data_IF_758317159697
#
_entry.id   IF_758317159697
#
_cell.length_a   1.000
_cell.length_b   1.000
_cell.length_c   1.000
_cell.angle_alpha   90.00
_cell.angle_beta   90.00
_cell.angle_gamma   90.00
#
_symmetry.space_group_name_H-M   'P 1'
#
loop_
_entity.id
_entity.type
_entity.pdbx_description
1 polymer ?
#
# COMPACT_ATOMS: atom_id res chain seq x y z
N UNK A 1 -4.87 -2.11 -14.42
CA UNK A 1 -4.14 -3.02 -13.73
C UNK A 1 -3.51 -3.92 -13.82
N UNK A 2 -4.05 -5.34 -14.62
CA UNK A 2 -3.30 -6.35 -14.92
C UNK A 2 -1.96 -6.11 -15.17
N UNK A 3 -0.92 -5.05 -15.88
CA UNK A 3 0.08 -4.51 -16.33
C UNK A 3 1.10 -4.04 -14.56
N UNK A 4 0.12 -3.71 -13.69
CA UNK A 4 0.43 -3.37 -12.66
C UNK A 4 1.14 -4.67 -11.95
N UNK A 5 -0.40 -5.49 -11.94
CA UNK A 5 -0.04 -6.44 -11.15
C UNK A 5 0.44 -7.99 -11.13
N UNK A 6 0.90 -7.49 -12.87
CA UNK A 6 2.48 -8.45 -13.05
C UNK A 6 3.22 -8.10 -12.60
N UNK A 7 4.04 -6.97 -11.88
CA UNK A 7 4.85 -6.17 -12.24
C UNK A 7 5.42 -6.41 -10.53
N UNK A 8 6.59 -6.54 -9.98
CA UNK A 8 6.86 -6.33 -8.50
C UNK A 8 7.11 -4.90 -8.34
N UNK A 9 7.87 -4.29 -8.87
CA UNK A 9 7.96 -3.01 -9.32
C UNK A 9 6.70 -1.85 -8.64
N UNK A 10 5.72 -2.08 -8.58
CA UNK A 10 4.24 -1.26 -8.20
C UNK A 10 4.68 0.24 -9.33
N UNK A 11 5.05 0.25 -10.13
CA UNK A 11 5.13 1.28 -10.88
C UNK A 11 5.24 0.51 -12.28
N UNK A 12 4.94 1.66 -13.64
CA UNK A 12 4.98 1.27 -15.19
C UNK A 12 5.66 2.97 -15.44
N UNK A 13 6.13 2.68 -16.86
CA UNK A 13 7.20 3.17 -17.65
C UNK A 13 6.07 3.56 -18.24
N UNK A 14 5.55 4.81 -19.26
CA UNK A 14 4.52 4.88 -20.02
C UNK A 14 5.05 5.78 -21.15
N UNK A 15 5.35 5.22 -22.25
CA UNK A 15 6.34 5.67 -23.54
C UNK A 15 4.81 5.56 -24.70
N UNK A 16 5.47 6.61 -25.78
CA UNK A 16 5.08 6.86 -26.77
C UNK A 16 5.52 5.67 -28.00
N UNK A 17 4.50 5.63 -29.22
CA UNK A 17 4.89 4.34 -30.10
C UNK A 17 6.54 4.38 -30.33
N UNK A 18 7.56 5.16 -30.12
CA UNK A 18 8.90 5.40 -30.38
C UNK A 18 9.73 5.08 -29.15
N UNK A 19 9.04 4.63 -27.78
CA UNK A 19 9.75 4.23 -26.63
C UNK A 19 9.95 5.65 -25.93
N UNK A 20 9.28 6.87 -26.38
CA UNK A 20 9.94 8.62 -25.64
C UNK A 20 9.11 8.48 -24.38
N UNK A 21 9.66 8.46 -23.18
CA UNK A 21 9.07 8.81 -21.70
C UNK A 21 7.96 9.91 -21.84
N UNK A 22 6.93 9.51 -21.62
CA UNK A 22 5.22 10.34 -21.62
C UNK A 22 5.81 10.51 -20.52
N UNK A 23 5.60 9.06 -18.96
CA UNK A 23 5.33 9.68 -17.60
C UNK A 23 5.52 7.91 -16.60
N UNK A 24 5.33 8.36 -15.78
CA UNK A 24 5.47 7.46 -14.81
C UNK A 24 3.78 6.98 -14.19
N UNK A 25 3.69 5.46 -14.31
CA UNK A 25 2.15 5.01 -13.63
C UNK A 25 2.10 4.35 -12.45
N UNK A 26 1.77 4.32 -11.15
CA UNK A 26 1.30 3.79 -10.14
C UNK A 26 0.22 3.68 -9.70
N UNK A 27 0.01 3.07 -8.68
CA UNK A 27 -1.55 2.28 -8.06
C UNK A 27 -2.17 3.57 -7.55
N UNK A 28 -1.16 4.74 -7.09
CA UNK A 28 -1.60 5.87 -6.00
C UNK A 28 -2.40 7.24 -7.23
N UNK A 29 -1.64 6.74 -8.25
CA UNK A 29 -2.29 7.59 -10.41
C UNK A 29 -3.28 7.51 -10.00
N UNK A 30 -3.72 5.82 -10.72
CA UNK A 30 -4.98 5.21 -10.85
C UNK A 30 -5.90 5.59 -9.82
N UNK A 31 -5.21 5.56 -8.42
CA UNK A 31 -6.46 5.70 -7.13
C UNK A 31 -7.46 6.92 -7.23
N UNK A 32 -6.00 7.83 -7.33
CA UNK A 32 -6.58 9.02 -7.55
C UNK A 32 -7.46 9.83 -8.77
N UNK A 33 -6.73 9.15 -9.95
CA UNK A 33 -7.58 9.70 -11.04
C UNK A 33 -9.50 8.81 -11.20
N UNK A 34 -9.55 7.56 -10.32
CA UNK A 34 -10.68 7.25 -9.99
C UNK A 34 -11.25 7.96 -9.02
N UNK A 35 -10.78 8.65 -7.94
CA UNK A 35 -11.69 9.58 -6.87
C UNK A 35 -12.11 11.04 -7.62
N UNK A 36 -11.44 11.17 -8.72
CA UNK A 36 -11.78 12.48 -9.57
C UNK A 36 -13.14 12.28 -10.05
N UNK A 37 -13.31 10.95 -10.35
CA UNK A 37 -14.13 10.28 -11.54
C UNK A 37 -13.62 10.42 -13.09
N UNK A 38 -12.67 9.78 -13.50
CA UNK A 38 -12.38 9.64 -14.61
C UNK A 38 -12.86 8.15 -14.97
N UNK A 39 -13.41 8.18 -15.96
CA UNK A 39 -14.36 6.57 -16.62
C UNK A 39 -13.07 6.22 -17.43
N UNK A 40 -12.16 4.85 -17.05
CA UNK A 40 -11.46 4.45 -17.44
C UNK A 40 -11.84 3.46 -18.97
N UNK A 41 -12.47 4.09 -19.53
CA UNK A 41 -13.27 3.15 -20.76
C UNK A 41 -11.91 2.54 -21.74
N UNK A 42 -11.05 2.96 -21.83
CA UNK A 42 -10.22 3.76 -23.15
C UNK A 42 -8.62 3.74 -23.25
N UNK A 43 -8.57 4.81 -22.18
CA UNK A 43 -7.05 5.67 -22.07
C UNK A 43 -6.58 5.90 -20.52
N UNK A 44 -5.26 5.82 -20.41
CA UNK A 44 -4.59 6.37 -19.36
C UNK A 44 -4.16 7.55 -19.29
N UNK A 45 -4.27 8.45 -20.45
CA UNK A 45 -3.53 9.68 -20.63
C UNK A 45 -3.51 10.98 -19.53
N UNK A 46 -4.51 11.02 -18.78
CA UNK A 46 -4.59 11.91 -17.83
C UNK A 46 -4.61 10.95 -16.41
N UNK A 47 -3.94 9.88 -16.29
CA UNK A 47 -3.59 9.35 -15.28
C UNK A 47 -2.23 8.82 -14.86
N UNK A 48 -1.45 9.03 -15.19
CA UNK A 48 0.23 8.99 -15.26
C UNK A 48 0.65 10.46 -14.82
N UNK A 49 1.89 10.37 -14.35
CA UNK A 49 2.91 11.38 -13.82
C UNK A 49 3.61 12.12 -15.61
N UNK A 50 3.46 13.33 -15.36
CA UNK A 50 3.77 13.41 -16.92
C UNK A 50 5.31 14.04 -16.80
N UNK A 51 5.75 14.51 -15.13
CA UNK A 51 7.39 14.99 -15.08
C UNK A 51 7.73 14.15 -14.38
N UNK A 52 7.69 13.17 -14.48
CA UNK A 52 8.50 12.06 -13.57
C UNK A 52 9.84 12.27 -13.37
N UNK A 53 11.02 12.00 -12.12
CA UNK A 53 12.17 12.41 -12.32
C UNK A 53 13.21 11.13 -12.99
N UNK A 54 13.66 11.55 -13.42
CA UNK A 54 14.77 10.35 -14.82
C UNK A 54 16.04 10.90 -14.37
N UNK A 55 16.99 9.70 -14.70
CA UNK A 55 18.25 9.80 -14.77
C UNK A 55 18.34 9.71 -16.69
N UNK A 56 19.15 10.56 -16.85
CA UNK A 56 20.28 10.29 -17.93
C UNK A 56 21.41 9.10 -18.12
N UNK A 57 20.93 8.65 -19.22
CA UNK A 57 22.28 7.14 -19.55
C UNK A 57 23.91 7.27 -19.03
N UNK A 58 23.81 9.07 -19.57
CA UNK A 58 25.65 9.29 -19.27
C UNK A 58 25.63 9.68 -17.63
N UNK A 59 25.06 10.15 -17.49
CA UNK A 59 24.89 10.37 -15.87
C UNK A 59 24.72 9.34 -14.87
N UNK A 60 24.03 8.15 -15.43
CA UNK A 60 23.99 7.05 -14.15
C UNK A 60 24.91 6.63 -13.95
N UNK A 61 24.68 6.59 -12.55
CA UNK A 61 25.77 6.15 -11.45
C UNK A 61 24.97 5.28 -10.26
N UNK A 62 25.22 3.88 -9.80
CA UNK A 62 23.92 3.25 -8.59
C UNK A 62 23.92 3.76 -7.76
N UNK A 63 25.28 4.55 -6.69
CA UNK A 63 24.98 5.48 -5.56
C UNK A 63 23.91 6.45 -5.53
N UNK A 64 24.06 7.63 -7.02
CA UNK A 64 23.48 8.15 -7.23
C UNK A 64 21.73 8.17 -7.84
N UNK A 65 21.84 7.45 -8.58
CA UNK A 65 20.38 6.47 -8.23
C UNK A 65 19.86 5.97 -6.97
N UNK A 66 20.81 4.86 -6.23
CA UNK A 66 19.82 4.97 -4.91
C UNK A 66 19.91 6.09 -3.81
N UNK A 67 20.51 7.56 -3.83
CA UNK A 67 20.32 8.14 -3.26
C UNK A 67 19.34 9.12 -3.76
N UNK A 68 18.97 8.98 -5.19
CA UNK A 68 17.81 9.66 -5.67
C UNK A 68 16.31 9.09 -5.28
N UNK A 69 16.32 8.03 -5.48
CA UNK A 69 15.46 6.81 -5.04
C UNK A 69 14.79 7.30 -3.81
N UNK A 70 16.00 7.37 -2.71
CA UNK A 70 15.87 7.82 -1.21
C UNK A 70 15.13 9.02 -0.80
N UNK A 71 15.86 9.87 -1.67
CA UNK A 71 15.57 11.45 -1.19
C UNK A 71 14.33 11.67 -1.56
N UNK A 72 14.13 11.08 -2.73
CA UNK A 72 12.42 11.17 -3.60
C UNK A 72 11.64 10.54 -3.17
N UNK A 73 11.99 9.10 -2.34
CA UNK A 73 10.72 7.88 -1.68
C UNK A 73 10.11 7.45 -3.03
N UNK A 74 10.66 7.24 -4.00
CA UNK A 74 10.23 6.30 -5.41
C UNK A 74 10.94 5.36 -5.23
N UNK A 75 10.03 4.18 -6.26
CA UNK A 75 10.61 2.81 -6.40
C UNK A 75 11.08 2.94 -7.27
N UNK A 76 10.69 3.59 -8.41
CA UNK A 76 11.69 3.49 -9.96
C UNK A 76 12.49 4.69 -10.17
N UNK A 77 13.01 4.97 -10.82
CA UNK A 77 13.26 5.77 -11.97
C UNK A 77 14.00 5.67 -13.35
N UNK A 78 13.28 5.99 -14.53
CA UNK A 78 13.48 5.60 -15.70
C UNK A 78 14.88 6.09 -16.29
N UNK A 79 15.41 5.21 -16.67
CA UNK A 79 16.98 5.99 -17.32
C UNK A 79 16.55 6.10 -18.73
N UNK A 80 17.30 7.14 -19.58
CA UNK A 80 16.90 7.34 -20.70
C UNK A 80 18.06 8.26 -21.29
N UNK A 81 17.83 8.15 -22.73
CA UNK A 81 19.25 8.94 -23.21
C UNK A 81 18.91 10.42 -24.06
N UNK A 82 19.57 10.91 -24.61
CA UNK A 82 19.66 12.29 -24.91
C UNK A 82 18.19 12.63 -25.44
N UNK A 83 17.50 11.85 -26.23
CA UNK A 83 16.26 11.83 -27.28
C UNK A 83 15.34 11.78 -26.35
N UNK A 84 15.12 12.08 -25.48
CA UNK A 84 14.19 11.41 -23.91
C UNK A 84 13.38 10.02 -24.13
N UNK A 85 14.41 8.79 -25.40
CA UNK A 85 14.07 7.70 -25.37
C UNK A 85 14.81 6.50 -24.00
N UNK A 86 13.43 6.08 -23.56
CA UNK A 86 13.34 4.72 -22.48
C UNK A 86 14.64 3.93 -23.05
N UNK A 87 15.73 3.61 -22.15
CA UNK A 87 17.35 2.82 -22.84
C UNK A 87 16.92 1.91 -21.53
N UNK A 88 16.47 1.78 -20.06
CA UNK A 88 16.84 1.29 -19.27
C UNK A 88 15.65 1.68 -17.79
N UNK A 89 15.84 1.30 -17.12
CA UNK A 89 15.48 1.93 -15.70
C UNK A 89 15.65 0.98 -14.28
N UNK A 90 15.77 1.89 -13.03
CA UNK A 90 16.47 1.34 -11.92
C UNK A 90 15.58 1.60 -10.87
N UNK A 91 15.35 0.26 -9.94
CA UNK A 91 14.45 -0.22 -9.12
C UNK A 91 15.87 -0.42 -7.41
N UNK A 92 14.89 -0.55 -6.68
CA UNK A 92 15.51 -1.02 -5.34
C UNK A 92 16.20 -2.53 -5.39
N UNK A 93 14.94 -3.50 -6.03
CA UNK A 93 15.26 -4.74 -6.26
C UNK A 93 17.18 -4.62 -7.12
N UNK A 94 16.75 -3.94 -8.26
CA UNK A 94 17.78 -4.06 -9.35
C UNK A 94 19.15 -3.07 -8.73
N UNK A 95 19.58 -2.52 -7.85
CA UNK A 95 20.47 -2.05 -7.18
C UNK A 95 21.02 -2.86 -5.86
N UNK A 96 20.66 -4.30 -6.04
CA UNK A 96 20.93 -5.57 -5.12
C UNK A 96 20.08 -5.16 -3.40
N UNK A 97 19.41 -4.47 -3.32
CA UNK A 97 18.88 -4.15 -2.58
C UNK A 97 17.34 -4.80 -2.89
N UNK A 98 17.70 -6.52 -2.47
CA UNK A 98 16.69 -7.50 -2.65
C UNK A 98 15.83 -6.47 -1.34
N UNK A 99 14.63 -5.50 -1.02
CA UNK A 99 13.87 -5.43 -0.28
C UNK A 99 13.57 -6.97 -0.06
N UNK A 100 14.38 -7.44 0.85
CA UNK A 100 14.34 -8.84 1.75
C UNK A 100 13.09 -7.66 2.49
N UNK A 101 11.64 -8.18 2.63
CA UNK A 101 11.29 -7.99 3.46
C UNK A 101 12.03 -8.48 4.88
N UNK A 102 12.10 -7.73 5.67
CA UNK A 102 12.99 -8.37 6.81
C UNK A 102 12.40 -8.97 7.86
N UNK A 103 13.29 -10.48 7.62
CA UNK A 103 12.54 -11.81 7.90
C UNK A 103 13.64 -11.89 9.56
N UNK A 104 13.55 -10.38 10.04
CA UNK A 104 13.24 -10.61 11.22
C UNK A 104 12.08 -10.01 12.51
N UNK A 105 11.60 -11.15 13.07
CA UNK A 105 10.11 -10.88 13.54
C UNK A 105 10.79 -9.69 14.56
N UNK A 106 9.81 -9.13 14.08
CA UNK A 106 9.57 -7.40 15.16
C UNK A 106 9.55 -7.93 16.22
N UNK A 107 8.72 -8.72 16.68
CA UNK A 107 8.40 -9.35 17.98
C UNK A 107 7.74 -7.76 18.91
N UNK A 108 7.36 -7.03 18.19
CA UNK A 108 7.08 -6.08 18.77
C UNK A 108 5.10 -5.87 19.14
N UNK A 109 4.19 -4.65 20.10
CA UNK A 109 3.07 -5.34 20.35
C UNK A 109 2.37 -3.68 19.04
N UNK A 110 1.14 -4.73 18.74
CA UNK A 110 0.56 -3.82 17.55
C UNK A 110 -0.53 -3.44 18.31
N UNK A 111 -0.66 -2.15 18.01
CA UNK A 111 -1.61 -1.10 18.28
C UNK A 111 -2.88 -0.98 17.20
N UNK A 112 -4.12 -1.82 17.83
CA UNK A 112 -4.93 -1.53 16.20
C UNK A 112 -6.19 -0.73 16.14
N UNK A 113 -6.44 0.31 15.69
CA UNK A 113 -7.24 1.75 15.76
C UNK A 113 -9.00 1.30 15.49
N UNK A 114 -9.62 0.77 16.25
CA UNK A 114 -10.84 0.17 16.03
C UNK A 114 -11.98 1.09 16.69
N UNK A 115 -11.96 2.14 16.91
CA UNK A 115 -12.99 2.52 17.57
C UNK A 115 -13.59 3.87 16.82
N UNK A 116 -13.23 3.76 15.43
CA UNK A 116 -14.06 4.95 14.36
C UNK A 116 -15.69 4.79 13.81
N UNK A 117 -16.49 5.11 13.64
CA UNK A 117 -17.47 4.73 13.36
C UNK A 117 -17.94 4.70 11.91
N UNK A 118 -16.85 5.02 11.37
CA UNK A 118 -16.82 4.02 9.64
C UNK A 118 -17.96 4.54 8.97
N UNK A 119 -18.55 5.30 8.70
CA UNK A 119 -19.61 5.89 7.99
C UNK A 119 -19.43 6.29 6.63
N UNK A 120 -18.02 6.25 6.09
CA UNK A 120 -17.61 5.99 4.57
C UNK A 120 -17.91 4.56 4.09
N UNK A 121 -17.97 3.21 5.14
CA UNK A 121 -19.14 1.91 4.51
C UNK A 121 -20.43 1.43 4.99
N UNK A 122 -20.88 2.73 5.44
CA UNK A 122 -22.68 2.48 5.29
C UNK A 122 -23.11 1.65 4.58
N UNK A 123 -24.30 0.87 4.04
CA UNK A 123 -25.02 0.82 5.37
C UNK A 123 -24.51 -0.50 6.49
N UNK A 124 -23.44 -1.26 5.69
CA UNK A 124 -22.94 -2.32 6.53
C UNK A 124 -22.67 -2.11 8.12
N UNK A 125 -21.87 -0.78 8.39
CA UNK A 125 -21.15 -0.15 9.06
C UNK A 125 -21.97 -0.15 10.09
N UNK A 126 -23.62 0.29 9.56
CA UNK A 126 -24.86 -0.02 10.61
C UNK A 126 -24.78 -1.32 11.35
N UNK A 127 -24.51 -2.34 10.59
CA UNK A 127 -25.31 -2.97 11.40
C UNK A 127 -24.00 -4.18 12.40
N UNK A 128 -22.63 -4.18 11.51
CA UNK A 128 -21.39 -4.56 12.40
C UNK A 128 -20.42 -3.64 12.30
N UNK A 129 -19.62 -3.48 13.00
CA UNK A 129 -18.22 -2.45 13.36
C UNK A 129 -17.44 -2.77 12.81
N UNK A 130 -17.17 -1.81 12.04
CA UNK A 130 -16.17 -1.60 11.06
C UNK A 130 -14.83 -2.54 10.86
N UNK A 131 -14.47 -3.18 11.96
CA UNK A 131 -13.43 -4.38 12.23
C UNK A 131 -13.96 -5.43 11.57
N UNK A 132 -15.09 -5.83 11.94
CA UNK A 132 -15.95 -7.00 11.84
C UNK A 132 -16.56 -7.32 10.14
N UNK A 133 -16.07 -6.20 9.54
CA UNK A 133 -16.86 -6.06 8.07
C UNK A 133 -16.07 -7.31 7.12
N UNK A 134 -16.86 -7.64 6.34
CA UNK A 134 -16.16 -8.95 5.88
C UNK A 134 -15.31 -8.55 4.45
N UNK A 135 -14.78 -8.52 4.11
CA UNK A 135 -13.69 -8.59 2.92
C UNK A 135 -12.90 -9.99 2.43
N UNK A 136 -13.86 -10.35 1.30
CA UNK A 136 -13.89 -11.59 0.99
C UNK A 136 -13.99 -12.69 1.92
N UNK A 137 -13.86 -13.53 2.75
CA UNK A 137 -13.65 -14.80 3.42
C UNK A 137 -13.83 -14.50 4.99
N UNK A 138 -13.02 -13.23 5.22
CA UNK A 138 -12.54 -13.07 6.33
C UNK A 138 -12.72 -11.65 7.11
N UNK A 139 -13.31 -10.76 8.15
CA UNK A 139 -13.66 -9.70 8.57
C UNK A 139 -12.42 -8.84 8.39
N UNK A 140 -12.15 -7.73 8.23
CA UNK A 140 -10.60 -6.93 7.80
C UNK A 140 -10.14 -6.89 9.40
N UNK A 141 -10.54 -6.78 10.18
CA UNK A 141 -9.43 -7.34 11.41
C UNK A 141 -8.58 -8.42 11.77
N UNK A 142 -8.99 -9.87 10.84
CA UNK A 142 -8.25 -10.86 10.99
C UNK A 142 -7.30 -10.90 9.58
N UNK A 143 -7.06 -10.25 8.75
CA UNK A 143 -6.57 -9.48 7.71
C UNK A 143 -5.49 -9.02 7.88
N UNK A 144 -5.56 -8.25 9.00
CA UNK A 144 -4.57 -7.28 9.71
C UNK A 144 -4.07 -7.75 10.51
N UNK A 145 -4.41 -8.53 11.36
CA UNK A 145 -3.60 -9.68 12.49
C UNK A 145 -2.34 -10.54 11.88
N UNK A 146 -3.58 -11.04 10.56
CA UNK A 146 -2.42 -12.50 10.16
C UNK A 146 -1.16 -11.97 9.77
N UNK A 147 -1.45 -10.38 8.91
CA UNK A 147 0.05 -10.02 8.60
C UNK A 147 0.54 -9.65 8.98
N UNK A 148 0.58 -9.35 10.48
CA UNK A 148 1.39 -8.97 11.81
C UNK A 148 2.41 -10.62 12.20
N UNK A 149 1.13 -11.17 12.52
CA UNK A 149 1.50 -12.82 12.48
C UNK A 149 2.77 -13.29 11.99
N UNK A 150 2.73 -12.76 10.60
CA UNK A 150 3.19 -13.58 9.38
C UNK A 150 4.95 -12.71 9.63
N UNK A 151 4.66 -11.33 10.41
CA UNK A 151 6.20 -10.38 11.07
C UNK A 151 6.36 -11.07 12.44
N UNK A 152 6.00 -12.06 12.95
CA UNK A 152 5.92 -12.43 14.02
C UNK A 152 5.51 -11.49 15.78
N UNK A 153 4.49 -10.70 15.12
CA UNK A 153 3.83 -9.99 16.09
C UNK A 153 2.86 -11.27 16.93
N UNK A 154 2.72 -11.25 18.10
CA UNK A 154 1.78 -11.94 18.91
C UNK A 154 1.14 -11.67 19.82
N UNK A 155 1.37 -10.23 20.26
CA UNK A 155 0.45 -8.99 21.24
C UNK A 155 -0.43 -8.47 20.01
N UNK A 156 -1.53 -8.02 20.54
CA UNK A 156 -2.43 -7.25 19.55
C UNK A 156 -3.23 -6.71 21.01
N UNK A 157 -3.16 -4.95 21.02
CA UNK A 157 -3.73 -4.00 21.78
C UNK A 157 -4.79 -2.98 20.66
N UNK A 158 -6.51 -3.57 20.82
CA UNK A 158 -7.06 -3.06 20.33
C UNK A 158 -8.02 -1.81 20.88
N UNK A 159 -7.65 -0.67 20.56
CA UNK A 159 -8.59 0.66 21.00
C UNK A 159 -10.37 0.68 20.04
N UNK A 160 -11.12 0.43 21.38
CA UNK A 160 -12.32 -0.01 20.74
C UNK A 160 -13.23 1.12 21.72
N UNK A 161 -14.04 1.71 20.82
CA UNK A 161 -15.61 2.03 21.67
C UNK A 161 -16.63 1.25 22.03
N UNK A 162 -18.19 1.83 22.28
CA UNK A 162 -19.40 1.23 22.72
C UNK A 162 -19.73 -0.41 21.56
N UNK A 163 -19.52 0.22 20.60
CA UNK A 163 -19.37 -1.19 19.58
C UNK A 163 -18.81 -2.32 19.81
N UNK A 164 -17.63 -2.09 20.60
CA UNK A 164 -16.76 -3.64 21.01
C UNK A 164 -16.75 -4.19 21.86
N UNK A 165 -17.81 -4.48 22.32
CA UNK A 165 -18.55 -5.96 22.76
C UNK A 165 -18.72 -6.83 21.75
N UNK A 166 -19.38 -6.64 20.04
CA UNK A 166 -19.49 -7.47 19.13
C UNK A 166 -18.38 -8.05 18.95
N UNK A 167 -17.16 -6.97 19.09
CA UNK A 167 -15.60 -7.56 18.77
C UNK A 167 -15.14 -8.41 19.76
N UNK A 168 -15.48 -8.18 21.28
CA UNK A 168 -15.27 -8.78 22.27
C UNK A 168 -15.56 -10.34 22.34
N UNK A 169 -16.74 -10.56 22.08
CA UNK A 169 -17.35 -11.54 21.99
C UNK A 169 -16.68 -12.66 20.64
N UNK A 170 -16.59 -11.63 19.59
CA UNK A 170 -16.20 -12.33 18.33
C UNK A 170 -14.71 -13.09 18.63
N UNK A 171 -13.88 -12.28 19.33
CA UNK A 171 -12.41 -12.60 19.38
C UNK A 171 -12.41 -13.75 20.83
N UNK A 172 -13.35 -14.02 21.94
CA UNK A 172 -13.96 -14.85 22.44
C UNK A 172 -13.42 -16.20 22.20
N UNK A 173 -14.46 -16.39 20.67
CA UNK A 173 -15.06 -17.45 20.26
C UNK A 173 -14.02 -17.83 19.12
N UNK A 174 -13.13 -16.85 18.82
CA UNK A 174 -12.38 -17.45 17.58
C UNK A 174 -10.67 -18.27 18.31
N UNK A 175 -10.43 -17.80 19.85
CA UNK A 175 -9.71 -18.59 20.21
C UNK A 175 -7.81 -18.72 19.86
N UNK A 176 -7.67 -17.78 19.29
CA UNK A 176 -6.55 -17.56 18.54
C UNK A 176 -5.22 -17.71 19.16
N UNK A 177 -4.00 -18.34 18.98
CA UNK A 177 -2.74 -18.55 19.46
C UNK A 177 -1.98 -17.39 19.29
N UNK A 178 -2.84 -16.12 19.68
CA UNK A 178 -2.17 -14.99 19.78
C UNK A 178 -2.83 -13.94 21.07
N UNK A 179 -2.06 -13.45 21.86
CA UNK A 179 -2.91 -12.48 22.58
C UNK A 179 -3.46 -11.55 21.88
N UNK A 180 -4.63 -11.06 22.54
CA UNK A 180 -4.85 -10.05 22.80
C UNK A 180 -6.08 -8.92 23.85
N UNK A 181 -5.51 -7.65 23.94
CA UNK A 181 -5.87 -6.66 25.03
C UNK A 181 -6.98 -5.73 24.10
N UNK A 182 -8.51 -5.43 24.76
CA UNK A 182 -9.28 -4.33 24.32
C UNK A 182 -8.52 -3.10 25.36
N UNK A 183 -8.99 -2.04 24.90
CA UNK A 183 -8.36 -0.89 25.45
C UNK A 183 -9.66 0.06 24.91
N UNK A 184 -10.77 0.66 26.40
CA UNK A 184 -12.06 1.26 25.81
C UNK A 184 -12.09 2.97 25.71
N UNK A 185 -12.13 3.54 24.60
CA UNK A 185 -12.47 4.64 24.44
C UNK A 185 -13.58 5.11 24.63
N UNK A 186 -13.41 6.37 25.84
CA UNK A 186 -15.25 6.96 26.38
C UNK A 186 -15.71 7.46 25.18
N UNK A 187 -14.77 8.45 24.13
CA UNK A 187 -15.15 8.60 22.82
C UNK A 187 -14.26 9.20 21.64
N UNK A 188 -15.24 8.48 20.53
CA UNK A 188 -14.32 8.23 19.68
C UNK A 188 -13.36 9.67 19.15
N UNK A 189 -12.10 9.19 18.98
CA UNK A 189 -11.30 9.98 18.79
C UNK A 189 -10.80 10.51 17.21
N UNK A 190 -11.36 10.28 16.38
CA UNK A 190 -11.48 10.20 15.06
C UNK A 190 -12.53 9.64 14.13
#
# INVERSE_FOLDING_TARGET
>A
MKALDKTAEKCLLVVDKNKKLLGTLTDGDLRRSILTGVKFAENISNSYTTKPTVLKQDEYNPEKAKALLRKRKLNMIPIVNENNIVVDYVTWSGLGEKIQPHKSSLNVPVVIMAGGRGTRLEPFTKILPKPLVPVQEKPIIEHIIECFTKLGCSDFHRAVNYKGRILKAYFEELQPDYSVHFIEEQEPLG
#
